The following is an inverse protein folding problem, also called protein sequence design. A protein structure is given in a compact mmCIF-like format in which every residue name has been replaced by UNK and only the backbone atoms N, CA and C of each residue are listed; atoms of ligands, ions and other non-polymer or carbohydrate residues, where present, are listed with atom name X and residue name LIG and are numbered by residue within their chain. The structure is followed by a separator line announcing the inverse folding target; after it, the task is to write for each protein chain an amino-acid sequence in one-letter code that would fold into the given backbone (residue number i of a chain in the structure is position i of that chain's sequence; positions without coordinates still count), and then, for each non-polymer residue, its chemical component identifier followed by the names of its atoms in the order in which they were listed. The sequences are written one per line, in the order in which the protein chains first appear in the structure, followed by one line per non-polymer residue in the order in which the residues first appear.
data_IF_406233597247
#
_entry.id   IF_406233597247
#
_cell.length_a   1.000
_cell.length_b   1.000
_cell.length_c   1.000
_cell.angle_alpha   90.00
_cell.angle_beta   90.00
_cell.angle_gamma   90.00
#
_symmetry.space_group_name_H-M   'P 1'
#
loop_
_entity.id
_entity.type
_entity.pdbx_description
1 polymer ?
#
# COMPACT_ATOMS: atom_id res chain seq x y z
N UNK A 1 -16.33 -6.20 0.09
CA UNK A 1 -14.78 -7.24 0.09
C UNK A 1 -14.00 -6.52 -1.30
N UNK A 2 -12.76 -6.27 -0.96
CA UNK A 2 -12.01 -5.93 -2.19
C UNK A 2 -11.63 -7.20 -2.66
N UNK A 3 -12.34 -7.45 -3.75
CA UNK A 3 -11.92 -8.48 -4.83
C UNK A 3 -10.87 -7.84 -5.31
N UNK A 4 -9.41 -8.76 -5.23
CA UNK A 4 -8.28 -8.16 -6.22
C UNK A 4 -8.15 -9.16 -7.43
N UNK A 5 -7.48 -8.72 -8.18
CA UNK A 5 -7.26 -9.61 -9.88
C UNK A 5 -6.75 -10.91 -8.97
N UNK A 6 -6.97 -12.51 -9.52
CA UNK A 6 -6.79 -13.06 -9.31
C UNK A 6 -4.93 -13.91 -9.21
N UNK A 7 -4.13 -13.46 -8.15
CA UNK A 7 -2.98 -14.27 -8.55
C UNK A 7 -1.61 -13.82 -8.44
N UNK A 8 -1.45 -13.47 -9.93
CA UNK A 8 -0.06 -13.30 -10.55
C UNK A 8 0.53 -12.02 -10.19
N UNK A 9 -0.20 -11.01 -9.72
CA UNK A 9 0.50 -9.93 -10.01
C UNK A 9 0.74 -9.26 -8.22
N UNK A 10 2.24 -8.98 -8.00
CA UNK A 10 1.80 -8.45 -6.37
C UNK A 10 0.94 -7.25 -6.15
N UNK A 11 0.72 -7.54 -5.37
CA UNK A 11 -0.33 -5.97 -4.72
C UNK A 11 0.10 -5.60 -3.52
N UNK A 12 0.77 -4.26 -3.49
CA UNK A 12 0.80 -3.85 -2.43
C UNK A 12 0.01 -2.43 -1.62
N UNK A 13 -0.81 -2.70 -1.00
CA UNK A 13 -2.07 -2.43 0.00
C UNK A 13 -1.37 -1.16 1.22
N UNK A 14 -1.04 0.24 0.58
CA UNK A 14 -1.07 1.28 1.70
C UNK A 14 -1.89 1.88 2.33
N UNK A 15 -2.08 1.81 3.29
CA UNK A 15 -2.94 2.79 3.93
C UNK A 15 -3.06 3.87 5.05
N UNK A 16 -3.55 5.13 4.95
CA UNK A 16 -3.25 5.88 5.79
C UNK A 16 -3.78 5.59 7.63
N UNK A 17 -2.54 6.22 8.31
CA UNK A 17 -2.52 6.13 10.00
C UNK A 17 -4.11 6.22 10.30
N UNK A 18 -3.75 7.72 9.83
CA UNK A 18 -5.35 8.48 10.56
C UNK A 18 -6.16 8.51 9.33
N UNK A 19 -6.63 7.94 8.65
CA UNK A 19 -7.95 7.84 7.18
C UNK A 19 -8.74 7.77 8.39
N UNK A 20 -9.44 8.92 8.35
CA UNK A 20 -11.08 9.01 9.04
C UNK A 20 -12.55 9.11 8.16
N UNK A 21 -11.86 9.06 6.67
CA UNK A 21 -12.98 9.42 5.65
C UNK A 21 -13.60 7.55 4.98
N UNK A 22 -12.38 6.97 4.87
CA UNK A 22 -12.51 5.48 4.42
C UNK A 22 -11.78 4.36 5.40
N UNK A 23 -12.81 3.89 5.98
CA UNK A 23 -12.65 2.78 6.78
C UNK A 23 -11.22 1.61 6.56
N UNK A 24 -10.29 1.65 7.33
CA UNK A 24 -9.20 0.50 6.60
C UNK A 24 -10.11 -0.99 6.34
N UNK A 25 -10.24 -1.56 5.89
CA UNK A 25 -10.29 -3.17 5.67
C UNK A 25 -10.19 -3.92 6.56
N UNK A 26 -10.90 -4.68 7.13
CA UNK A 26 -10.86 -5.61 8.08
C UNK A 26 -9.93 -6.79 8.11
N UNK A 27 -10.35 -7.29 6.88
CA UNK A 27 -9.72 -8.26 6.19
C UNK A 27 -8.59 -8.09 5.11
N UNK A 28 -7.03 -8.39 5.01
CA UNK A 28 -6.84 -8.06 3.71
C UNK A 28 -6.53 -9.42 2.82
N UNK A 29 -7.11 -9.36 1.57
CA UNK A 29 -6.69 -10.73 0.66
C UNK A 29 -5.22 -11.84 0.91
N UNK A 30 -5.21 -13.00 0.84
CA UNK A 30 -3.94 -13.77 1.04
C UNK A 30 -2.94 -12.83 -0.43
N UNK A 31 -1.68 -13.12 0.00
CA UNK A 31 -0.69 -12.92 -0.93
C UNK A 31 -0.50 -11.01 -1.22
N UNK A 32 -1.40 -10.26 -0.89
CA UNK A 32 -1.59 -8.80 -0.97
C UNK A 32 -0.28 -7.96 0.42
N UNK A 33 0.39 -7.51 0.36
CA UNK A 33 1.55 -7.05 0.95
C UNK A 33 0.79 -5.62 1.98
N UNK A 34 0.22 -5.28 2.85
CA UNK A 34 -0.39 -4.29 3.75
C UNK A 34 0.57 -3.56 4.57
N UNK A 35 0.81 -2.19 4.16
CA UNK A 35 1.38 -1.10 4.83
C UNK A 35 0.84 -0.07 5.41
N UNK A 36 1.01 0.51 6.53
CA UNK A 36 0.51 1.68 6.99
C UNK A 36 1.15 2.48 7.30
N UNK A 37 0.86 4.07 6.58
CA UNK A 37 1.60 5.58 6.25
C UNK A 37 1.44 5.96 7.60
N UNK A 38 2.75 5.65 8.38
CA UNK A 38 2.79 6.70 9.72
C UNK A 38 1.98 8.45 9.51
N UNK A 39 1.57 8.98 10.66
CA UNK A 39 1.35 10.27 10.49
C UNK A 39 0.65 10.75 9.38
N UNK A 40 0.19 9.65 8.24
CA UNK A 40 -0.83 10.64 7.34
C UNK A 40 -1.88 10.52 7.09
N UNK A 41 -3.19 11.56 7.21
CA UNK A 41 -4.71 11.39 7.11
C UNK A 41 -4.79 10.79 5.89
N UNK A 42 -5.89 11.37 5.14
CA UNK A 42 -7.12 10.77 4.30
C UNK A 42 -6.26 11.12 3.04
N UNK A 43 -5.48 12.23 2.88
CA UNK A 43 -4.72 13.25 1.80
C UNK A 43 -2.80 12.77 1.78
N UNK A 44 -2.61 11.48 1.97
CA UNK A 44 -1.57 11.15 2.14
C UNK A 44 -0.52 12.10 1.31
N UNK A 45 -0.82 12.15 -0.19
CA UNK A 45 -0.09 12.63 -0.75
C UNK A 45 0.40 14.14 -0.44
N UNK A 46 -0.32 14.98 0.09
CA UNK A 46 -0.52 16.18 0.74
C UNK A 46 0.52 15.98 2.19
N UNK A 47 0.03 15.05 2.92
CA UNK A 47 0.65 14.75 4.21
C UNK A 47 2.66 14.26 4.13
N UNK A 48 2.47 13.90 3.40
CA UNK A 48 4.06 12.62 3.24
C UNK A 48 4.47 12.48 1.55
N UNK A 49 4.96 13.56 0.93
CA UNK A 49 4.76 12.82 -0.46
C UNK A 49 6.04 12.14 -0.91
N UNK A 50 7.41 12.20 0.59
CA UNK A 50 7.96 11.55 -0.14
C UNK A 50 7.83 9.82 0.34
N UNK A 51 7.05 10.05 1.91
CA UNK A 51 6.64 8.67 2.13
C UNK A 51 6.08 7.64 1.20
N UNK A 52 5.09 8.71 0.83
CA UNK A 52 4.04 7.96 -0.46
C UNK A 52 4.86 7.57 -1.61
N UNK A 53 6.20 8.40 -2.46
CA UNK A 53 6.91 7.79 -3.39
C UNK A 53 7.85 6.62 -3.16
N UNK A 54 8.17 6.75 -2.29
CA UNK A 54 8.92 5.86 -1.04
C UNK A 54 7.88 4.15 -0.96
N UNK A 55 6.60 4.20 -1.09
CA UNK A 55 5.67 3.51 -0.57
C UNK A 55 5.22 2.16 -2.35
N UNK A 56 5.26 3.72 -3.50
CA UNK A 56 4.96 3.52 -4.70
C UNK A 56 6.47 2.40 -5.06
N UNK A 57 7.63 3.08 -5.20
CA UNK A 57 9.09 2.51 -5.42
C UNK A 57 8.93 1.29 -4.75
N UNK A 58 8.70 0.88 -3.83
CA UNK A 58 8.86 -0.43 -2.84
C UNK A 58 7.81 -1.34 -3.44
N UNK A 59 6.79 -0.63 -3.95
CA UNK A 59 5.94 -1.78 -4.15
C UNK A 59 5.59 -2.11 -5.87
N UNK A 60 6.29 -0.97 -6.71
CA UNK A 60 6.46 -1.85 -7.74
C UNK A 60 8.25 -1.93 -7.89
N UNK A 61 9.44 -2.27 -7.29
CA UNK A 61 10.19 -2.60 -7.60
C UNK A 61 10.02 -4.13 -7.61
N UNK A 62 11.12 -4.43 -9.28
CA UNK A 62 10.99 -5.90 -9.64
C UNK A 62 11.51 -6.70 -9.10
N UNK A 63 11.06 -7.38 -7.84
CA UNK A 63 12.02 -8.37 -6.93
C UNK A 63 12.99 -9.31 -7.55
N UNK A 64 12.77 -10.10 -8.84
CA UNK A 64 13.39 -9.99 -9.84
C UNK A 64 14.75 -9.87 -9.64
N UNK A 65 15.02 -8.21 -10.17
CA UNK A 65 16.10 -7.31 -10.33
C UNK A 65 16.71 -7.61 -8.46
N UNK A 66 16.31 -7.28 -8.61
CA UNK A 66 16.74 -6.80 -6.74
C UNK A 66 17.67 -8.19 -5.84
N UNK A 67 17.46 -8.95 -6.35
CA UNK A 67 18.16 -10.01 -6.13
C UNK A 67 19.53 -10.63 -7.23
N UNK A 68 19.92 -9.81 -8.16
CA UNK A 68 21.34 -9.66 -8.73
C UNK A 68 22.20 -8.17 -8.21
#
# INVERSE_FOLDING_TARGET
MLELPAGDVPVTLAWPEHDRLVARPRRVPPGVRSVVMPGCGHLPMWDDPALVARVLLDGSADRAAAAR
#
